data_IF_363531102488
#
_entry.id   IF_363531102488
#
_cell.length_a   1.000
_cell.length_b   1.000
_cell.length_c   1.000
_cell.angle_alpha   90.00
_cell.angle_beta   90.00
_cell.angle_gamma   90.00
#
_symmetry.space_group_name_H-M   'P 1'
#
loop_
_entity.id
_entity.type
_entity.pdbx_description
1 polymer ?
#
# COMPACT_ATOMS: atom_id res chain seq x y z
N UNK A 1 23.71 -0.18 27.91
CA UNK A 1 23.49 -0.68 26.89
C UNK A 1 24.04 0.45 26.21
N UNK A 2 25.08 0.63 25.47
CA UNK A 2 25.94 0.84 24.35
C UNK A 2 25.84 -0.05 23.18
N UNK A 3 26.18 1.28 21.88
CA UNK A 3 26.20 0.65 20.43
C UNK A 3 24.97 -0.38 20.59
N UNK A 4 25.55 -1.23 18.85
CA UNK A 4 24.53 -1.57 18.20
C UNK A 4 23.57 -3.45 19.24
N UNK A 5 22.49 -2.92 19.56
CA UNK A 5 22.21 -4.35 20.04
C UNK A 5 21.23 -5.14 18.59
N UNK A 6 21.82 -6.42 18.75
CA UNK A 6 20.97 -7.17 17.63
C UNK A 6 20.04 -7.92 18.31
N UNK A 7 18.88 -8.44 18.01
CA UNK A 7 18.24 -9.13 18.34
C UNK A 7 17.57 -10.09 17.22
N UNK A 8 17.36 -11.80 17.74
CA UNK A 8 17.05 -12.85 16.67
C UNK A 8 15.68 -13.48 17.41
N UNK A 9 15.14 -14.37 16.85
CA UNK A 9 13.89 -14.95 17.31
C UNK A 9 14.87 -16.56 17.31
N UNK A 10 13.60 -17.32 18.37
CA UNK A 10 14.19 -18.78 18.55
C UNK A 10 14.45 -19.51 17.37
N UNK A 11 14.50 -19.15 15.79
CA UNK A 11 14.93 -19.59 14.67
C UNK A 11 15.98 -19.12 14.37
N UNK A 12 16.65 -18.55 14.79
CA UNK A 12 17.93 -17.48 14.78
C UNK A 12 18.03 -16.78 13.29
N UNK A 13 16.87 -16.21 12.97
CA UNK A 13 16.48 -14.91 12.25
C UNK A 13 15.99 -13.10 12.91
N UNK A 14 17.26 -12.62 12.37
CA UNK A 14 17.19 -11.44 13.15
C UNK A 14 15.85 -10.59 13.30
N UNK A 15 15.40 -9.94 14.00
CA UNK A 15 13.91 -9.41 14.47
C UNK A 15 14.23 -8.22 14.76
N UNK A 16 15.18 -7.37 15.11
CA UNK A 16 15.56 -6.04 15.10
C UNK A 16 16.55 -6.05 15.28
N UNK A 17 17.65 -4.36 14.85
CA UNK A 17 18.96 -4.01 15.34
C UNK A 17 18.18 -2.67 15.89
N UNK A 18 18.32 -2.38 17.15
CA UNK A 18 18.81 -0.99 17.66
C UNK A 18 19.58 -0.05 18.48
N UNK A 19 20.05 1.04 17.71
CA UNK A 19 20.93 1.97 18.28
C UNK A 19 20.90 2.07 19.73
N UNK A 20 21.93 2.26 20.81
CA UNK A 20 22.00 2.75 22.22
C UNK A 20 23.11 3.73 22.37
N UNK A 21 22.86 4.59 22.78
CA UNK A 21 23.60 5.45 23.72
C UNK A 21 23.28 6.39 24.89
N UNK A 22 23.83 5.69 26.38
CA UNK A 22 23.46 5.47 27.59
C UNK A 22 22.46 4.94 28.57
N UNK A 23 22.03 4.23 27.70
CA UNK A 23 20.82 3.55 27.82
C UNK A 23 19.65 3.51 27.16
N UNK A 24 19.44 4.82 26.58
CA UNK A 24 18.82 5.18 25.81
C UNK A 24 18.97 5.22 24.19
N UNK A 25 17.63 4.98 23.29
CA UNK A 25 17.82 4.46 22.20
C UNK A 25 18.08 6.06 20.92
N UNK A 26 19.09 6.10 20.40
CA UNK A 26 20.07 6.89 19.97
C UNK A 26 20.39 6.50 18.33
N UNK A 27 19.57 7.15 17.15
CA UNK A 27 19.54 6.73 15.88
C UNK A 27 18.76 6.26 15.40
N UNK A 28 18.99 5.10 14.27
CA UNK A 28 18.18 4.81 13.54
C UNK A 28 17.83 3.15 14.10
N UNK A 29 16.66 3.07 14.58
CA UNK A 29 15.92 1.33 15.23
C UNK A 29 15.81 0.44 13.56
N UNK A 30 16.16 -0.22 13.37
CA UNK A 30 15.50 -0.98 12.15
C UNK A 30 14.66 -2.29 13.11
N UNK A 31 13.12 -2.96 12.20
CA UNK A 31 13.06 -3.68 12.75
C UNK A 31 12.72 -4.55 11.17
N UNK A 32 12.73 -5.67 11.48
CA UNK A 32 12.53 -6.92 10.41
C UNK A 32 11.13 -7.77 10.29
N UNK A 33 10.61 -7.68 9.40
CA UNK A 33 9.54 -8.61 8.75
C UNK A 33 9.84 -9.38 8.06
N UNK A 34 8.80 -10.62 7.62
CA UNK A 34 9.48 -11.60 6.98
C UNK A 34 10.66 -12.39 6.92
N UNK A 35 10.73 -12.96 8.18
CA UNK A 35 12.24 -13.29 8.36
C UNK A 35 13.42 -12.69 7.89
N UNK A 36 13.46 -11.27 7.95
CA UNK A 36 14.64 -10.55 7.95
C UNK A 36 14.69 -9.53 5.78
N UNK A 37 13.59 -10.43 5.40
CA UNK A 37 13.12 -9.64 4.20
C UNK A 37 13.01 -8.40 4.11
N UNK A 38 12.02 -7.87 4.91
CA UNK A 38 11.86 -6.68 5.05
C UNK A 38 12.16 -5.47 6.42
N UNK A 39 12.87 -4.64 5.83
CA UNK A 39 13.37 -3.40 6.95
C UNK A 39 12.46 -2.36 6.84
N UNK A 40 12.04 -2.37 8.52
CA UNK A 40 11.51 -0.98 8.78
C UNK A 40 12.44 -0.49 9.77
N UNK A 41 12.62 0.73 9.07
CA UNK A 41 13.20 1.78 10.20
C UNK A 41 12.61 3.12 11.08
N UNK A 42 12.90 3.52 12.13
CA UNK A 42 12.22 4.69 12.93
C UNK A 42 13.37 5.27 13.61
N UNK A 43 13.73 6.68 13.40
CA UNK A 43 14.30 7.22 14.39
C UNK A 43 14.26 7.75 15.61
N UNK A 44 15.36 7.69 16.41
CA UNK A 44 14.76 7.77 18.12
C UNK A 44 16.56 9.07 18.40
N UNK A 45 15.42 9.82 19.38
CA UNK A 45 17.15 10.83 19.31
C UNK A 45 16.63 10.82 21.11
N UNK A 46 17.45 10.08 21.76
CA UNK A 46 17.62 9.75 23.46
C UNK A 46 16.27 9.39 24.12
N UNK A 47 16.14 8.31 23.46
CA UNK A 47 14.96 7.50 23.73
C UNK A 47 13.19 7.57 23.08
N UNK A 48 13.97 9.11 22.58
CA UNK A 48 11.99 9.19 22.04
C UNK A 48 11.88 9.40 20.47
N UNK A 49 11.35 8.80 19.78
CA UNK A 49 10.78 8.18 18.45
C UNK A 49 10.94 9.73 18.09
N UNK A 50 11.64 9.54 16.29
CA UNK A 50 11.28 10.86 15.45
C UNK A 50 10.30 10.08 14.05
N UNK A 51 9.01 10.77 13.98
CA UNK A 51 8.25 9.89 12.64
C UNK A 51 7.85 8.99 13.03
N UNK A 52 7.66 8.29 12.06
CA UNK A 52 6.55 6.98 11.89
C UNK A 52 7.71 6.02 11.33
N UNK A 53 7.12 4.66 11.59
CA UNK A 53 8.15 3.53 10.54
C UNK A 53 8.11 3.89 9.55
N UNK A 54 9.09 2.97 8.57
CA UNK A 54 8.97 3.64 7.26
C UNK A 54 10.17 2.49 6.26
N UNK A 55 10.25 2.49 5.22
CA UNK A 55 11.24 1.56 4.24
C UNK A 55 12.10 2.43 3.90
N UNK A 56 13.35 1.85 3.71
CA UNK A 56 14.70 2.71 3.22
C UNK A 56 14.23 3.39 1.77
N UNK A 57 15.06 4.22 1.27
CA UNK A 57 14.33 5.11 -0.09
C UNK A 57 15.43 4.72 -1.40
N UNK A 58 16.37 3.70 -0.65
CA UNK A 58 17.45 2.98 -1.49
C UNK A 58 17.00 1.40 -1.91
N UNK A 59 15.90 1.15 -1.78
CA UNK A 59 15.60 -0.03 -2.37
C UNK A 59 15.51 -0.32 -4.22
N UNK A 60 15.52 -1.71 -4.07
CA UNK A 60 15.41 -2.27 -5.41
C UNK A 60 14.29 -2.42 -6.05
N UNK A 61 13.87 -2.85 -7.28
CA UNK A 61 12.65 -3.01 -7.94
C UNK A 61 12.27 -4.56 -7.08
N UNK A 62 12.91 -5.46 -7.07
CA UNK A 62 12.67 -7.04 -6.71
C UNK A 62 12.26 -6.49 -5.11
N UNK A 63 13.05 -5.82 -4.16
CA UNK A 63 12.76 -5.25 -2.83
C UNK A 63 11.34 -4.88 -2.84
N UNK A 64 10.85 -4.28 -3.54
CA UNK A 64 9.30 -3.47 -3.63
C UNK A 64 8.57 -4.36 -3.90
N UNK A 65 9.12 -5.17 -4.45
CA UNK A 65 7.95 -6.34 -4.89
C UNK A 65 7.67 -7.26 -3.57
N UNK A 66 8.83 -8.00 -3.19
CA UNK A 66 8.65 -8.42 -1.90
C UNK A 66 7.85 -7.42 -0.90
N UNK A 67 8.06 -6.10 -0.37
CA UNK A 67 6.95 -5.47 0.34
C UNK A 67 5.91 -5.84 0.03
N UNK A 68 5.50 -5.19 -1.58
CA UNK A 68 4.13 -5.27 -2.16
C UNK A 68 3.47 -6.86 -1.76
N UNK A 69 4.09 -7.51 -1.64
CA UNK A 69 3.92 -9.23 -2.05
C UNK A 69 3.39 -9.81 -0.32
N UNK A 70 4.32 -8.61 0.43
CA UNK A 70 3.87 -8.99 1.81
C UNK A 70 2.76 -8.04 2.72
N UNK A 71 2.60 -7.07 2.11
CA UNK A 71 1.08 -6.38 2.24
C UNK A 71 -0.05 -7.10 1.82
N UNK A 72 0.15 -7.91 0.48
CA UNK A 72 -1.02 -8.35 -0.05
C UNK A 72 -1.30 -9.70 1.48
N UNK A 73 -0.11 -10.13 1.82
CA UNK A 73 -0.37 -11.47 2.28
C UNK A 73 -0.73 -10.55 3.73
N UNK A 74 -0.79 -9.49 4.34
CA UNK A 74 -0.44 -9.10 5.71
C UNK A 74 -1.68 -8.39 5.43
N UNK A 75 -2.98 -8.55 4.76
CA UNK A 75 -4.48 -8.10 4.46
C UNK A 75 -5.00 -8.85 4.29
N UNK A 76 -4.52 -10.38 4.63
CA UNK A 76 -5.07 -12.08 4.83
C UNK A 76 -4.91 -12.35 6.02
N UNK A 77 -4.16 -11.80 7.09
CA UNK A 77 -3.50 -12.02 8.00
C UNK A 77 -3.84 -10.05 8.99
N UNK A 78 -4.51 -10.07 10.12
CA UNK A 78 -4.97 -9.15 10.50
C UNK A 78 -4.26 -7.73 10.34
N UNK A 79 -2.99 -7.57 9.99
CA UNK A 79 -2.51 -6.36 10.20
C UNK A 79 -2.31 -5.65 8.83
N UNK A 80 -3.47 -4.88 9.21
CA UNK A 80 -4.04 -4.00 8.00
C UNK A 80 -3.12 -2.24 8.33
N UNK A 81 -2.81 -2.44 9.70
CA UNK A 81 -2.20 -0.90 9.57
C UNK A 81 -0.40 -1.37 9.33
N UNK A 82 -0.10 -1.93 9.33
CA UNK A 82 1.53 -2.13 8.73
C UNK A 82 1.34 -2.14 6.95
N UNK A 83 0.38 -2.99 6.67
CA UNK A 83 0.17 -2.71 5.19
C UNK A 83 -0.07 -1.53 5.00
N UNK A 84 -1.27 -0.67 5.39
CA UNK A 84 -1.41 0.73 4.85
C UNK A 84 -0.03 2.09 4.87
N UNK A 85 0.63 1.80 5.40
CA UNK A 85 2.30 2.29 6.25
C UNK A 85 2.73 1.44 5.48
N UNK A 86 3.35 0.42 4.86
CA UNK A 86 4.24 -0.26 4.25
C UNK A 86 3.49 0.75 2.36
N UNK A 87 2.76 0.89 1.88
CA UNK A 87 2.19 1.05 0.56
C UNK A 87 1.94 2.35 0.78
N UNK A 88 1.94 3.34 1.91
CA UNK A 88 1.95 4.79 1.79
C UNK A 88 3.67 5.32 1.66
N UNK A 89 4.33 4.63 2.38
CA UNK A 89 5.67 4.45 2.28
C UNK A 89 6.68 4.65 0.98
N UNK A 90 6.23 3.15 0.21
CA UNK A 90 6.12 2.67 -1.28
C UNK A 90 6.00 4.05 -2.49
N UNK A 91 4.67 4.42 -2.20
CA UNK A 91 3.90 5.53 -2.46
C UNK A 91 4.62 6.67 -2.82
N UNK A 92 4.93 7.33 -1.91
CA UNK A 92 5.71 8.72 -1.35
C UNK A 92 7.11 8.40 -2.14
N UNK A 93 8.09 7.74 -1.61
CA UNK A 93 9.50 7.52 -1.69
C UNK A 93 9.64 6.71 -3.58
N UNK A 94 8.85 6.03 -3.88
CA UNK A 94 9.03 5.43 -5.00
C UNK A 94 8.53 6.11 -6.81
N UNK A 95 8.90 6.58 -7.08
CA UNK A 95 8.13 7.51 -8.53
C UNK A 95 7.82 6.20 -9.68
N UNK A 96 6.91 6.48 -9.76
CA UNK A 96 5.78 5.27 -10.57
C UNK A 96 6.77 5.30 -12.00
N UNK A 97 7.34 6.40 -12.62
CA UNK A 97 8.36 6.58 -13.36
C UNK A 97 9.58 5.40 -13.43
N UNK A 98 10.01 5.04 -12.72
CA UNK A 98 10.59 4.54 -12.33
C UNK A 98 10.40 2.78 -12.10
N UNK A 99 9.58 2.80 -11.26
CA UNK A 99 9.02 1.58 -10.26
C UNK A 99 7.43 1.34 -10.55
N UNK A 100 7.28 0.57 -11.67
CA UNK A 100 5.85 0.14 -12.06
C UNK A 100 5.07 -0.29 -11.10
N UNK A 101 5.43 -1.22 -10.43
CA UNK A 101 5.38 -1.84 -9.05
C UNK A 101 4.20 -0.40 -8.12
N UNK A 102 4.82 0.82 -8.25
CA UNK A 102 3.33 2.02 -7.79
C UNK A 102 2.14 1.56 -7.95
N UNK A 103 1.93 1.64 -9.41
CA UNK A 103 0.62 1.15 -9.39
C UNK A 103 -0.39 0.02 -9.06
N UNK A 104 0.26 -0.58 -9.50
CA UNK A 104 -0.20 -2.14 -8.04
C UNK A 104 -0.38 -1.63 -6.51
N UNK A 105 0.35 -1.09 -6.29
CA UNK A 105 0.55 -0.60 -4.45
C UNK A 105 -0.49 0.32 -4.33
N UNK A 106 -0.44 1.00 -5.35
CA UNK A 106 -1.46 2.20 -5.38
C UNK A 106 -2.95 1.82 -4.99
N UNK A 107 -3.29 0.79 -6.18
CA UNK A 107 -4.85 0.13 -6.44
C UNK A 107 -4.92 -0.73 -5.24
N UNK A 108 -3.64 -1.47 -4.77
CA UNK A 108 -4.04 -2.16 -3.32
C UNK A 108 -4.26 -1.38 -2.27
N UNK A 109 -3.81 -0.11 -2.20
CA UNK A 109 -4.25 0.76 -0.59
C UNK A 109 -5.88 1.00 -0.71
N UNK A 110 -5.99 1.30 -2.14
CA UNK A 110 -7.70 2.05 -2.09
C UNK A 110 -8.61 0.74 -1.50
N UNK A 111 -8.01 -0.60 -2.52
CA UNK A 111 -8.97 -1.61 -1.78
C UNK A 111 -8.53 -1.95 -0.54
N UNK A 112 -7.59 -1.65 0.21
CA UNK A 112 -7.96 -1.73 1.63
C UNK A 112 -8.33 -0.93 2.29
N UNK A 113 -8.54 0.52 1.72
CA UNK A 113 -9.73 1.38 2.51
C UNK A 113 -11.01 0.67 2.42
N UNK A 114 -11.25 0.46 0.97
CA UNK A 114 -12.54 0.39 0.54
C UNK A 114 -13.25 -1.08 1.29
N UNK A 115 -12.32 -2.37 1.42
CA UNK A 115 -12.98 -3.82 1.66
C UNK A 115 -12.53 -3.79 3.16
N UNK A 116 -10.95 -3.52 4.08
CA UNK A 116 -10.86 -3.88 4.94
C UNK A 116 -11.02 -2.58 5.97
N UNK A 117 -10.28 -1.33 6.20
CA UNK A 117 -11.03 -0.49 6.41
C UNK A 117 -12.61 0.52 6.71
N UNK A 118 -13.03 -0.18 5.62
CA UNK A 118 -14.58 0.36 5.21
C UNK A 118 -14.58 2.13 5.52
N UNK A 119 -13.77 2.27 4.87
CA UNK A 119 -13.83 3.95 4.62
C UNK A 119 -13.47 3.99 2.73
N UNK A 120 -15.23 4.58 2.53
CA UNK A 120 -15.35 4.46 1.19
C UNK A 120 -14.88 5.92 0.59
N UNK A 121 -15.10 7.02 1.56
CA UNK A 121 -14.72 8.51 0.83
C UNK A 121 -13.01 7.93 0.00
N UNK A 122 -12.11 7.53 1.56
CA UNK A 122 -10.41 7.20 1.30
C UNK A 122 -10.55 6.57 0.44
N UNK A 123 -11.39 5.38 -0.28
CA UNK A 123 -11.24 4.53 -1.47
C UNK A 123 -11.25 4.97 -2.68
N UNK A 124 -12.74 6.02 -2.70
CA UNK A 124 -13.14 6.51 -3.85
C UNK A 124 -11.84 7.83 -4.32
N UNK A 125 -11.44 8.36 -3.19
CA UNK A 125 -9.97 9.36 -3.47
C UNK A 125 -8.58 8.69 -4.11
N UNK A 126 -8.27 7.63 -3.40
CA UNK A 126 -7.47 6.66 -3.73
C UNK A 126 -7.68 5.93 -5.19
N UNK A 127 -8.75 4.98 -5.77
CA UNK A 127 -9.01 4.88 -6.61
C UNK A 127 -9.17 6.17 -7.94
N UNK A 128 -9.48 7.23 -7.16
CA UNK A 128 -9.52 8.16 -8.71
C UNK A 128 -7.79 8.67 -8.68
N UNK A 129 -7.09 8.62 -8.05
CA UNK A 129 -6.08 8.90 -7.81
C UNK A 129 -5.10 7.50 -8.93
N UNK A 130 -5.59 6.39 -8.96
CA UNK A 130 -4.96 5.32 -9.72
C UNK A 130 -5.48 5.63 -11.21
N UNK A 131 -6.70 5.90 -11.14
CA UNK A 131 -6.95 5.62 -12.46
C UNK A 131 -6.50 7.28 -13.23
N UNK A 132 -6.20 8.33 -12.55
CA UNK A 132 -5.24 9.68 -13.16
C UNK A 132 -4.57 9.77 -13.68
N UNK A 133 -3.62 8.52 -12.65
CA UNK A 133 -2.00 9.17 -12.74
C UNK A 133 -1.22 7.59 -13.33
N UNK A 134 -2.14 6.83 -13.22
CA UNK A 134 -1.08 5.56 -13.83
C UNK A 134 -1.97 4.74 -15.46
N UNK A 135 -1.42 5.97 -16.52
CA UNK A 135 -2.21 5.73 -17.96
C UNK A 135 -0.97 4.30 -18.53
N UNK A 136 -2.17 3.74 -18.95
CA UNK A 136 -1.63 2.73 -19.59
C UNK A 136 -1.13 1.01 -18.95
N UNK A 137 -1.28 1.19 -17.44
CA UNK A 137 -1.77 0.30 -16.65
C UNK A 137 -2.99 -0.24 -16.63
N UNK A 138 -2.31 -1.89 -16.35
CA UNK A 138 -4.08 -2.73 -15.81
C UNK A 138 -4.66 -2.45 -14.28
N UNK A 139 -3.55 -1.75 -14.03
CA UNK A 139 -4.82 -0.93 -12.48
C UNK A 139 -5.71 0.16 -13.15
N UNK A 140 -5.22 0.69 -13.96
CA UNK A 140 -6.18 2.21 -14.28
C UNK A 140 -7.30 1.48 -14.43
N UNK A 141 -8.08 0.62 -15.45
CA UNK A 141 -9.45 0.15 -15.38
C UNK A 141 -10.08 -0.87 -14.25
N UNK A 142 -9.54 -1.13 -13.69
CA UNK A 142 -9.39 -1.82 -12.35
C UNK A 142 -10.31 -0.83 -11.41
N UNK A 143 -9.34 0.41 -11.18
CA UNK A 143 -9.74 1.76 -10.20
C UNK A 143 -11.22 2.23 -10.79
N UNK A 144 -11.10 2.37 -11.88
CA UNK A 144 -12.63 3.07 -12.17
C UNK A 144 -13.60 2.04 -12.45
N UNK A 145 -13.58 0.83 -12.85
CA UNK A 145 -14.26 -0.33 -12.17
C UNK A 145 -14.62 -0.52 -10.93
N UNK A 146 -13.49 -0.48 -9.75
CA UNK A 146 -13.89 -0.34 -8.38
C UNK A 146 -14.96 0.61 -7.72
N UNK A 147 -14.61 2.02 -8.12
CA UNK A 147 -15.16 3.05 -8.43
C UNK A 147 -16.93 3.40 -8.66
N UNK A 148 -16.98 2.67 -9.85
CA UNK A 148 -18.54 2.36 -10.42
C UNK A 148 -19.14 1.33 -9.09
N UNK A 149 -18.23 0.54 -9.13
CA UNK A 149 -18.91 -0.60 -7.82
C UNK A 149 -19.62 -0.02 -6.62
N UNK A 150 -18.56 0.53 -6.16
CA UNK A 150 -19.37 1.66 -4.63
C UNK A 150 -20.34 2.59 -5.06
N UNK A 151 -19.68 2.99 -6.17
CA UNK A 151 -21.25 4.35 -6.41
C UNK A 151 -22.51 2.86 -6.65
N UNK A 152 -22.29 2.21 -7.48
CA UNK A 152 -23.72 1.43 -7.66
C UNK A 152 -24.29 0.36 -6.36
N UNK A 153 -23.10 -0.68 -5.76
CA UNK A 153 -23.72 -1.19 -4.84
C UNK A 153 -23.77 -0.92 -3.01
N UNK A 154 -22.80 0.06 -3.09
CA UNK A 154 -22.28 0.64 -1.71
C UNK A 154 -23.24 2.02 -1.52
N UNK A 155 -23.17 3.18 -2.08
CA UNK A 155 -23.42 4.47 -2.42
C UNK A 155 -25.23 4.51 -2.75
N UNK A 156 -25.18 3.41 -3.46
CA UNK A 156 -26.37 3.59 -4.58
C UNK A 156 -26.54 5.04 -5.04
N UNK A 157 -25.53 5.80 -5.19
CA UNK A 157 -25.87 7.05 -6.15
C UNK A 157 -26.05 6.35 -8.05
N UNK A 158 -27.14 6.00 -8.05
CA UNK A 158 -27.42 6.23 -10.10
C UNK A 158 -26.45 7.33 -11.00
N UNK A 159 -26.82 8.56 -10.27
CA UNK A 159 -26.67 9.20 -11.29
C UNK A 159 -24.98 9.56 -11.45
N UNK A 160 -24.62 9.49 -10.15
CA UNK A 160 -22.78 9.07 -10.48
C UNK A 160 -22.55 7.71 -11.30
N UNK A 161 -22.93 7.26 -10.57
CA UNK A 161 -23.08 5.89 -11.28
C UNK A 161 -22.43 5.71 -12.78
N UNK A 162 -23.82 6.23 -13.44
CA UNK A 162 -24.08 6.43 -15.01
C UNK A 162 -22.95 7.19 -15.56
N UNK A 163 -22.31 8.50 -14.98
CA UNK A 163 -21.31 8.85 -15.22
C UNK A 163 -19.93 7.92 -15.45
N UNK A 164 -19.67 7.65 -13.97
CA UNK A 164 -18.81 6.64 -14.26
C UNK A 164 -18.77 5.73 -15.34
N UNK A 165 -19.82 4.98 -15.66
CA UNK A 165 -19.46 3.77 -16.38
C UNK A 165 -19.43 4.37 -18.19
N UNK A 166 -20.03 5.55 -18.29
CA UNK A 166 -20.29 6.26 -19.57
C UNK A 166 -18.31 6.20 -19.69
N UNK A 167 -17.80 7.00 -18.93
CA UNK A 167 -16.29 7.35 -18.56
C UNK A 167 -15.48 5.80 -19.19
N UNK A 168 -16.06 4.86 -18.33
CA UNK A 168 -15.22 3.60 -17.93
C UNK A 168 -15.32 3.35 -20.27
N UNK A 169 -16.64 3.09 -20.10
CA UNK A 169 -16.89 2.85 -21.72
C UNK A 169 -15.91 3.59 -22.97
N UNK A 170 -15.48 4.98 -22.68
CA UNK A 170 -15.30 6.09 -23.80
C UNK A 170 -13.61 5.40 -23.06
N UNK A 171 -13.11 5.25 -22.44
CA UNK A 171 -11.73 4.55 -22.19
C UNK A 171 -11.44 3.59 -22.45
N UNK A 172 -11.93 2.26 -22.12
CA UNK A 172 -11.66 1.30 -22.08
C UNK A 172 -12.84 -0.09 -22.52
N UNK A 173 -13.84 0.45 -24.05
CA UNK A 173 -14.91 -0.14 -24.35
C UNK A 173 -14.44 -1.58 -24.81
N UNK A 174 -13.10 -2.02 -24.89
CA UNK A 174 -12.72 -3.12 -25.34
C UNK A 174 -12.20 -3.98 -24.36
N UNK A 175 -11.86 -3.93 -23.31
CA UNK A 175 -11.53 -4.46 -21.99
C UNK A 175 -12.47 -5.09 -21.58
N UNK A 176 -12.29 -6.52 -20.43
CA UNK A 176 -12.76 -7.69 -20.29
C UNK A 176 -13.93 -6.89 -19.20
N UNK A 177 -13.49 -6.30 -18.56
CA UNK A 177 -14.62 -5.69 -17.40
C UNK A 177 -15.82 -4.36 -18.15
N UNK A 178 -15.57 -4.59 -19.67
CA UNK A 178 -16.71 -3.71 -20.20
C UNK A 178 -18.10 -4.06 -20.19
N UNK A 179 -17.83 -5.63 -20.64
CA UNK A 179 -19.19 -6.52 -20.07
C UNK A 179 -19.68 -6.91 -18.71
N UNK A 180 -18.40 -6.45 -18.00
CA UNK A 180 -19.26 -6.58 -16.26
C UNK A 180 -19.95 -5.25 -15.49
N UNK A 181 -20.08 -4.49 -16.44
CA UNK A 181 -19.66 -2.87 -16.09
C UNK A 181 -21.63 -2.88 -15.35
N UNK A 182 -22.45 -3.41 -16.44
CA UNK A 182 -23.98 -3.19 -15.83
C UNK A 182 -24.14 -4.12 -15.21
N UNK A 183 -23.62 -4.60 -14.41
CA UNK A 183 -23.93 -5.58 -13.30
C UNK A 183 -22.75 -5.59 -12.54
N UNK A 184 -22.17 -4.86 -12.27
CA UNK A 184 -20.80 -4.86 -11.09
C UNK A 184 -20.90 -5.05 -9.82
N UNK A 185 -22.00 -5.80 -8.92
CA UNK A 185 -22.59 -5.86 -7.96
C UNK A 185 -22.14 -7.91 -8.04
N UNK A 186 -21.87 -8.73 -8.81
CA UNK A 186 -21.51 -9.74 -8.95
C UNK A 186 -20.46 -10.29 -8.48
#
# INVERSE_FOLDING_TARGET
>A
KQGWWIYWNDQGKITKRIPYDRNKIDGSYTKYLNNGKIALHREYSSGAPRGKWDIGSKLKSNQLEDIYNYTIKSVKDDDIKTSIRLLNSLLGKYPFSKYPIVSKAHLQLATIYHKSVIDLDRALKEYGEVFEKYEGTEERPLALFQIIQIYKCELRAADIEKVKRIEFMKFFSTHKLAGNILDPCL
#
